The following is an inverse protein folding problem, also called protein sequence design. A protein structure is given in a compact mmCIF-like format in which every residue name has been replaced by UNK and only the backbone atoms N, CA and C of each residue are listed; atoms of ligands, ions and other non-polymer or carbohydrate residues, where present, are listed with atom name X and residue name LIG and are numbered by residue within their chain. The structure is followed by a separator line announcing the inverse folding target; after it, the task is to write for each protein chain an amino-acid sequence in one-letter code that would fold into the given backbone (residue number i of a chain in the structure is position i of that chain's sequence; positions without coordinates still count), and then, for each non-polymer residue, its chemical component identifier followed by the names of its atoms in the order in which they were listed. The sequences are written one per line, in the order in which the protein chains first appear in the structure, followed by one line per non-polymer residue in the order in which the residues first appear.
data_IF_262117671400
#
_entry.id   IF_262117671400
#
_cell.length_a   1.000
_cell.length_b   1.000
_cell.length_c   1.000
_cell.angle_alpha   90.00
_cell.angle_beta   90.00
_cell.angle_gamma   90.00
#
_symmetry.space_group_name_H-M   'P 1'
#
loop_
_entity.id
_entity.type
_entity.pdbx_description
1 polymer ?
#
# COMPACT_ATOMS: atom_id res chain seq x y z
N UNK A 1 -58.24 -28.01 -26.84
CA UNK A 1 -58.07 -26.84 -27.86
C UNK A 1 -57.08 -26.10 -27.44
N UNK A 2 -55.59 -26.16 -27.35
CA UNK A 2 -55.04 -25.51 -28.75
C UNK A 2 -54.82 -23.35 -28.43
N UNK A 3 -54.20 -23.15 -28.04
CA UNK A 3 -52.43 -23.41 -28.33
C UNK A 3 -51.06 -22.77 -27.99
N UNK A 4 -50.28 -23.63 -27.25
CA UNK A 4 -49.13 -22.82 -26.78
C UNK A 4 -47.98 -23.54 -27.40
N UNK A 5 -47.49 -22.91 -28.51
CA UNK A 5 -45.87 -23.12 -29.14
C UNK A 5 -46.00 -21.70 -30.08
N UNK A 6 -45.38 -20.79 -30.14
CA UNK A 6 -45.08 -20.02 -30.92
C UNK A 6 -43.00 -19.51 -31.14
N UNK A 7 -42.80 -20.69 -30.57
CA UNK A 7 -41.14 -20.64 -31.17
C UNK A 7 -41.05 -22.07 -31.61
N UNK A 8 -40.37 -21.92 -33.09
CA UNK A 8 -40.14 -23.32 -33.90
C UNK A 8 -38.43 -23.10 -33.62
N UNK A 9 -38.13 -24.59 -33.46
CA UNK A 9 -36.61 -24.82 -33.14
C UNK A 9 -35.66 -24.30 -34.12
N UNK A 10 -36.06 -23.96 -35.13
CA UNK A 10 -35.06 -23.02 -35.99
C UNK A 10 -34.83 -21.61 -35.50
N UNK A 11 -36.10 -20.97 -34.98
CA UNK A 11 -35.02 -19.63 -34.52
C UNK A 11 -34.45 -19.62 -33.20
N UNK A 12 -34.63 -20.96 -32.16
CA UNK A 12 -34.49 -21.33 -30.98
C UNK A 12 -32.57 -21.54 -31.47
N UNK A 13 -32.30 -22.17 -32.37
CA UNK A 13 -30.80 -22.67 -33.09
C UNK A 13 -30.63 -21.38 -33.60
N UNK A 14 -30.94 -20.54 -34.06
CA UNK A 14 -30.24 -19.31 -34.29
C UNK A 14 -30.42 -18.57 -33.55
N UNK A 15 -31.32 -18.27 -31.92
CA UNK A 15 -31.17 -17.43 -31.60
C UNK A 15 -29.91 -17.97 -30.81
N UNK A 16 -29.39 -19.51 -30.12
CA UNK A 16 -28.31 -19.93 -29.71
C UNK A 16 -27.30 -19.52 -30.39
N UNK A 17 -27.23 -19.73 -32.05
CA UNK A 17 -26.23 -19.66 -32.84
C UNK A 17 -25.65 -18.22 -32.59
N UNK A 18 -26.28 -16.89 -32.52
CA UNK A 18 -25.96 -15.85 -32.73
C UNK A 18 -25.28 -15.07 -31.93
N UNK A 19 -26.06 -15.94 -30.31
CA UNK A 19 -25.00 -15.61 -28.89
C UNK A 19 -23.76 -16.31 -29.06
N UNK A 20 -23.37 -17.17 -29.27
CA UNK A 20 -22.19 -17.83 -29.82
C UNK A 20 -21.22 -17.12 -30.26
N UNK A 21 -21.43 -16.36 -31.20
CA UNK A 21 -20.56 -15.56 -31.82
C UNK A 21 -20.28 -14.44 -31.45
N UNK A 22 -21.17 -13.44 -30.99
CA UNK A 22 -21.24 -12.28 -30.04
C UNK A 22 -19.91 -12.45 -28.94
N UNK A 23 -20.09 -13.25 -28.23
CA UNK A 23 -18.96 -13.86 -27.03
C UNK A 23 -17.73 -13.78 -27.76
N UNK A 24 -17.50 -14.11 -28.86
CA UNK A 24 -16.04 -13.99 -29.52
C UNK A 24 -15.27 -12.83 -29.49
N UNK A 25 -16.09 -11.37 -29.56
CA UNK A 25 -15.43 -10.18 -29.76
C UNK A 25 -15.35 -9.54 -28.63
N UNK A 26 -15.76 -10.09 -27.26
CA UNK A 26 -15.63 -9.13 -26.31
C UNK A 26 -14.47 -9.51 -25.40
N UNK A 27 -13.34 -10.10 -25.63
CA UNK A 27 -12.47 -10.83 -25.08
C UNK A 27 -11.28 -9.47 -25.07
N UNK A 28 -11.39 -8.21 -24.84
CA UNK A 28 -10.63 -7.17 -24.58
C UNK A 28 -10.84 -6.40 -23.31
N UNK A 29 -12.02 -6.66 -22.32
CA UNK A 29 -12.01 -6.16 -21.14
C UNK A 29 -12.58 -7.39 -20.05
N UNK A 30 -11.87 -7.33 -18.65
CA UNK A 30 -12.10 -8.37 -17.82
C UNK A 30 -11.08 -9.54 -17.63
N UNK A 31 -10.84 -9.90 -16.55
CA UNK A 31 -9.63 -10.65 -16.21
C UNK A 31 -10.81 -11.65 -15.74
N UNK A 32 -10.46 -13.02 -15.88
CA UNK A 32 -10.44 -14.32 -15.44
C UNK A 32 -11.91 -14.35 -14.61
N UNK A 33 -12.21 -15.43 -14.52
CA UNK A 33 -11.78 -17.06 -13.79
C UNK A 33 -10.33 -17.51 -14.65
N UNK A 34 -9.72 -18.32 -14.15
CA UNK A 34 -8.27 -19.39 -14.93
C UNK A 34 -8.94 -20.60 -15.30
N UNK A 35 -9.25 -20.67 -16.84
CA UNK A 35 -8.95 -21.96 -17.78
C UNK A 35 -8.00 -22.73 -17.28
N UNK A 36 -7.79 -24.28 -17.09
CA UNK A 36 -7.24 -25.36 -16.94
C UNK A 36 -6.20 -25.45 -18.24
N UNK A 37 -5.45 -24.80 -18.70
CA UNK A 37 -4.32 -24.83 -19.81
C UNK A 37 -3.08 -24.90 -19.11
N UNK A 38 -1.93 -25.98 -19.42
CA UNK A 38 -0.83 -25.92 -18.90
C UNK A 38 -0.26 -25.26 -20.16
N UNK A 39 -0.31 -23.87 -19.90
CA UNK A 39 0.55 -22.61 -20.26
C UNK A 39 1.28 -21.95 -19.75
N UNK A 40 2.47 -22.67 -19.73
CA UNK A 40 3.60 -21.83 -18.94
C UNK A 40 3.25 -20.25 -19.09
N UNK A 41 2.59 -19.43 -18.31
CA UNK A 41 2.69 -18.10 -18.15
C UNK A 41 4.18 -17.69 -18.19
N UNK A 42 4.36 -17.47 -19.24
CA UNK A 42 6.10 -16.54 -20.04
C UNK A 42 5.75 -15.53 -19.14
N UNK A 43 6.17 -14.88 -17.97
CA UNK A 43 5.96 -13.78 -17.40
C UNK A 43 6.95 -12.72 -18.54
N UNK A 44 6.18 -11.88 -19.32
CA UNK A 44 6.17 -10.79 -20.60
C UNK A 44 7.69 -10.17 -19.58
N UNK A 45 9.17 -10.30 -19.92
CA UNK A 45 10.09 -9.10 -19.82
C UNK A 45 9.87 -7.75 -20.76
N UNK A 46 9.78 -6.52 -20.56
CA UNK A 46 10.81 -5.36 -21.23
C UNK A 46 11.47 -5.81 -22.11
N UNK A 47 10.88 -5.75 -22.71
CA UNK A 47 11.89 -5.11 -23.95
C UNK A 47 13.17 -3.85 -24.27
N UNK A 48 14.34 -4.04 -23.74
CA UNK A 48 15.46 -3.26 -24.42
C UNK A 48 15.14 -1.87 -25.64
N UNK A 49 14.99 -0.68 -24.74
CA UNK A 49 15.21 -0.01 -26.09
C UNK A 49 16.26 0.69 -26.08
N UNK A 50 16.45 1.10 -27.56
CA UNK A 50 18.09 1.84 -28.17
C UNK A 50 17.84 3.31 -27.47
N UNK A 51 18.97 3.45 -26.91
CA UNK A 51 19.22 4.89 -26.21
C UNK A 51 19.98 5.56 -26.62
N UNK A 52 19.67 7.22 -26.98
CA UNK A 52 21.43 7.76 -27.46
C UNK A 52 21.84 7.63 -26.37
N UNK A 53 23.47 7.86 -27.12
CA UNK A 53 24.01 8.52 -25.56
C UNK A 53 23.94 9.61 -24.53
N UNK A 54 23.55 10.10 -25.05
CA UNK A 54 22.59 11.27 -23.80
C UNK A 54 21.69 10.69 -23.00
N UNK A 55 20.83 9.48 -23.66
CA UNK A 55 19.86 8.65 -22.81
C UNK A 55 20.56 7.98 -22.17
N UNK A 56 21.33 7.58 -21.62
CA UNK A 56 22.35 6.47 -21.01
C UNK A 56 22.42 6.43 -19.85
N UNK A 57 22.16 6.12 -18.22
CA UNK A 57 22.17 6.81 -17.38
C UNK A 57 23.93 6.34 -16.93
N UNK A 58 24.44 7.51 -16.03
CA UNK A 58 25.68 7.91 -16.00
C UNK A 58 26.13 6.34 -15.13
N UNK A 59 24.81 6.15 -14.37
CA UNK A 59 25.39 4.32 -13.61
C UNK A 59 24.27 3.40 -13.95
N UNK A 60 24.49 2.06 -13.80
CA UNK A 60 23.44 1.10 -14.37
C UNK A 60 23.19 0.98 -12.72
N UNK A 61 23.35 1.27 -11.84
CA UNK A 61 23.49 0.58 -10.68
C UNK A 61 22.16 1.61 -9.86
N UNK A 62 21.97 0.90 -8.72
CA UNK A 62 21.00 1.80 -7.63
C UNK A 62 20.51 0.82 -6.70
N UNK A 63 20.68 1.03 -5.60
CA UNK A 63 19.66 0.36 -4.14
C UNK A 63 18.78 0.71 -3.47
N UNK A 64 18.10 0.51 -3.89
CA UNK A 64 16.36 1.31 -3.36
C UNK A 64 15.90 0.29 -2.35
N UNK A 65 15.27 0.87 -1.19
CA UNK A 65 15.09 0.68 0.16
C UNK A 65 13.50 -0.09 -0.48
N UNK A 66 12.48 -0.56 0.15
CA UNK A 66 11.44 -1.12 0.25
C UNK A 66 10.46 -1.73 1.24
N UNK A 67 9.31 -1.26 2.08
CA UNK A 67 8.56 -1.96 2.87
C UNK A 67 7.67 -3.25 1.77
N UNK A 68 7.67 -4.21 2.86
CA UNK A 68 7.09 -5.57 2.38
C UNK A 68 5.35 -5.32 2.25
N UNK A 69 4.71 -3.77 1.95
CA UNK A 69 3.32 -3.70 1.76
C UNK A 69 3.12 -3.55 0.16
N UNK A 70 1.54 -2.92 0.08
CA UNK A 70 1.16 -3.01 -1.47
C UNK A 70 2.07 -1.72 -2.26
N UNK A 71 2.69 -0.53 -1.51
CA UNK A 71 3.01 0.50 -2.03
C UNK A 71 4.41 0.44 -2.34
N UNK A 72 4.99 -0.73 -2.06
CA UNK A 72 6.23 -0.86 -2.55
C UNK A 72 6.01 -1.91 -4.47
N UNK A 73 4.98 -1.53 -4.54
CA UNK A 73 4.79 -2.94 -6.26
C UNK A 73 5.28 -1.94 -7.39
N UNK A 74 5.51 -0.39 -7.72
CA UNK A 74 6.01 -0.47 -8.86
C UNK A 74 7.38 -0.25 -8.80
N UNK A 75 8.08 -0.70 -7.62
CA UNK A 75 9.61 -0.98 -7.11
C UNK A 75 10.30 -2.38 -7.95
N UNK A 76 9.69 -2.95 -7.52
CA UNK A 76 9.28 -4.73 -7.43
C UNK A 76 8.86 -5.06 -8.95
N UNK A 77 8.15 -4.57 -9.52
CA UNK A 77 7.64 -4.65 -11.24
C UNK A 77 8.35 -4.09 -11.75
N UNK A 78 8.86 -2.83 -11.48
CA UNK A 78 10.21 -2.26 -12.76
C UNK A 78 11.27 -3.16 -12.58
N UNK A 79 12.18 -4.22 -11.01
CA UNK A 79 12.52 -4.69 -11.42
C UNK A 79 12.60 -6.09 -12.00
N UNK A 80 11.56 -6.85 -11.91
CA UNK A 80 11.07 -8.57 -12.11
C UNK A 80 10.49 -8.70 -13.34
N UNK A 81 9.86 -7.39 -13.99
CA UNK A 81 9.83 -6.98 -15.27
C UNK A 81 10.24 -6.83 -16.41
N UNK A 82 11.71 -5.81 -15.63
CA UNK A 82 12.75 -5.55 -16.50
C UNK A 82 12.73 -4.21 -17.02
N UNK A 83 11.39 -3.33 -16.55
CA UNK A 83 11.67 -2.10 -17.17
C UNK A 83 12.37 -0.99 -15.87
N UNK A 84 13.48 -1.61 -15.43
CA UNK A 84 14.19 -0.71 -15.11
C UNK A 84 15.98 -1.26 -15.73
N UNK A 85 15.79 -2.64 -16.74
CA UNK A 85 16.79 -2.71 -17.49
C UNK A 85 16.23 -2.20 -18.86
N UNK A 86 15.39 -2.10 -19.20
CA UNK A 86 14.83 -1.61 -20.62
C UNK A 86 15.22 -0.43 -20.80
N UNK A 87 15.49 0.71 -19.72
CA UNK A 87 16.02 1.78 -19.59
C UNK A 87 17.49 2.05 -19.11
N UNK A 88 18.10 1.19 -19.10
CA UNK A 88 19.87 1.28 -19.02
C UNK A 88 20.35 0.72 -17.57
N UNK A 89 18.40 1.36 -16.78
CA UNK A 89 19.64 0.53 -15.41
C UNK A 89 19.22 -0.78 -14.98
N UNK A 90 20.20 -1.92 -15.35
CA UNK A 90 20.69 -3.37 -15.44
C UNK A 90 20.77 -3.93 -14.37
N UNK A 91 21.48 -2.81 -13.48
CA UNK A 91 22.10 -3.28 -12.26
C UNK A 91 21.06 -2.67 -10.84
N UNK A 92 20.05 -2.59 -11.02
CA UNK A 92 19.31 -1.96 -9.92
C UNK A 92 18.36 -3.17 -8.87
N UNK A 93 19.09 -3.23 -7.46
CA UNK A 93 18.86 -3.70 -6.52
C UNK A 93 17.47 -3.00 -5.35
N UNK A 94 16.27 -4.20 -5.38
CA UNK A 94 15.09 -3.44 -4.72
C UNK A 94 15.22 -4.05 -3.18
N UNK A 95 16.08 -3.37 -1.93
CA UNK A 95 16.32 -4.22 -1.22
C UNK A 95 15.11 -3.86 0.28
N UNK A 96 14.87 -5.08 0.75
CA UNK A 96 13.57 -5.07 1.39
C UNK A 96 14.24 -4.31 3.27
N UNK A 97 13.43 -3.80 3.57
CA UNK A 97 13.78 -2.92 4.99
C UNK A 97 13.12 -3.66 5.74
N UNK A 98 13.24 -3.59 7.08
CA UNK A 98 13.10 -4.41 8.12
C UNK A 98 11.69 -3.87 8.70
N UNK A 99 11.94 -2.29 8.69
CA UNK A 99 10.73 -0.96 9.40
C UNK A 99 11.55 0.25 8.96
N UNK A 100 10.36 1.33 9.31
CA UNK A 100 10.55 2.75 8.45
C UNK A 100 11.67 3.06 9.04
N UNK A 101 12.20 2.90 10.65
CA UNK A 101 13.65 3.21 11.53
C UNK A 101 14.79 2.84 10.62
N UNK A 102 14.89 1.54 10.13
CA UNK A 102 15.82 0.87 9.64
C UNK A 102 15.96 1.41 8.69
N UNK A 103 14.65 1.94 7.62
CA UNK A 103 15.06 2.17 6.27
C UNK A 103 15.98 3.56 6.28
N UNK A 104 15.39 4.99 6.97
CA UNK A 104 15.73 6.43 7.33
C UNK A 104 16.99 5.43 7.73
N UNK A 105 17.27 4.42 8.42
CA UNK A 105 19.21 4.64 8.93
C UNK A 105 19.81 4.82 7.61
N UNK A 106 19.68 3.27 6.65
CA UNK A 106 20.29 2.98 5.82
C UNK A 106 20.11 3.87 4.60
N UNK A 107 19.04 4.99 4.85
CA UNK A 107 19.18 6.12 3.61
C UNK A 107 20.23 7.04 3.92
N UNK A 108 20.64 7.24 5.60
CA UNK A 108 21.55 7.98 6.02
C UNK A 108 22.87 7.52 6.26
N UNK A 109 22.80 6.05 5.75
CA UNK A 109 24.43 5.78 5.47
C UNK A 109 25.20 5.63 4.16
N UNK A 110 23.86 5.74 3.31
CA UNK A 110 24.04 5.84 1.59
C UNK A 110 24.36 4.20 1.27
N UNK A 111 24.71 4.16 0.25
CA UNK A 111 24.99 2.41 -1.00
C UNK A 111 26.12 2.37 -0.52
N UNK A 112 27.35 3.53 -0.26
CA UNK A 112 28.52 3.25 -0.78
C UNK A 112 28.89 2.44 0.95
N UNK A 113 28.15 3.09 1.71
CA UNK A 113 28.29 2.18 3.37
C UNK A 113 27.67 1.58 3.69
N UNK A 114 27.18 0.62 2.98
CA UNK A 114 26.70 -0.44 2.78
C UNK A 114 24.75 -0.55 2.89
N UNK A 115 24.15 0.87 2.79
CA UNK A 115 22.97 1.11 3.23
C UNK A 115 22.25 1.21 1.80
N UNK A 116 21.19 2.33 1.47
CA UNK A 116 20.54 2.21 0.44
C UNK A 116 20.78 3.99 -0.57
N UNK A 117 20.10 3.83 -1.49
CA UNK A 117 20.39 5.32 -2.09
C UNK A 117 18.73 6.19 -2.31
N UNK A 118 18.04 5.31 -2.18
CA UNK A 118 16.64 6.13 -1.83
C UNK A 118 15.40 4.76 -1.51
N UNK A 119 14.85 4.93 -2.57
CA UNK A 119 13.18 3.96 -2.49
C UNK A 119 12.25 4.39 -2.19
N UNK A 120 11.33 3.68 -1.93
CA UNK A 120 9.73 3.91 -0.89
C UNK A 120 10.08 4.47 0.42
N UNK A 121 9.33 5.77 0.54
CA UNK A 121 8.91 6.69 2.11
C UNK A 121 7.39 6.70 2.01
N UNK A 122 7.34 6.76 3.10
CA UNK A 122 5.81 7.43 3.51
C UNK A 122 6.67 9.06 3.56
N UNK A 123 5.14 10.16 3.61
CA UNK A 123 5.88 11.90 3.79
C UNK A 123 5.21 11.83 5.13
N UNK A 124 5.93 13.43 5.31
CA UNK A 124 6.82 13.47 4.97
C UNK A 124 8.52 13.33 5.04
N UNK A 125 8.49 11.94 5.11
CA UNK A 125 10.43 11.54 5.64
C UNK A 125 11.53 12.06 5.04
N UNK A 126 11.29 11.50 3.35
CA UNK A 126 12.42 12.48 2.99
C UNK A 126 12.86 14.01 3.36
N UNK A 127 12.00 15.10 3.48
CA UNK A 127 11.69 16.10 3.75
C UNK A 127 12.02 16.39 5.05
N UNK A 128 11.76 15.66 5.96
CA UNK A 128 12.28 15.53 7.69
C UNK A 128 13.91 14.72 7.68
N UNK A 129 14.40 14.14 6.73
CA UNK A 129 15.58 13.73 6.06
C UNK A 129 16.58 14.42 6.00
N UNK A 130 15.86 15.47 5.06
CA UNK A 130 16.23 16.53 3.81
C UNK A 130 16.70 17.81 5.37
N UNK A 131 15.70 17.85 5.87
CA UNK A 131 16.38 18.63 7.25
C UNK A 131 17.28 18.34 8.64
N UNK A 132 17.35 17.03 8.20
CA UNK A 132 17.54 16.37 9.47
C UNK A 132 17.35 15.92 10.99
N UNK A 133 15.96 15.98 10.57
CA UNK A 133 14.62 16.11 12.06
C UNK A 133 14.34 14.63 12.42
N UNK A 134 15.16 13.91 11.94
CA UNK A 134 14.88 12.31 12.31
C UNK A 134 16.02 11.69 12.18
N UNK A 135 17.27 11.89 11.49
CA UNK A 135 18.23 11.21 11.25
C UNK A 135 18.91 11.44 12.77
N UNK A 136 20.28 10.77 13.02
CA UNK A 136 21.31 10.72 13.65
C UNK A 136 21.88 12.53 13.77
N UNK A 137 22.25 12.83 14.92
CA UNK A 137 22.93 13.99 15.48
C UNK A 137 22.65 15.23 14.45
N UNK A 138 20.95 14.69 13.96
CA UNK A 138 20.49 16.11 12.92
C UNK A 138 21.31 16.25 11.83
N UNK A 139 21.70 15.05 11.31
CA UNK A 139 22.47 15.17 9.89
C UNK A 139 21.29 15.59 8.84
N UNK A 140 22.20 16.93 7.96
CA UNK A 140 20.67 17.33 7.05
C UNK A 140 21.28 16.36 5.32
N UNK A 141 20.71 15.32 5.35
CA UNK A 141 20.81 14.41 4.11
C UNK A 141 19.77 14.85 2.84
N UNK A 142 20.00 15.72 2.02
CA UNK A 142 19.31 16.05 0.98
C UNK A 142 18.59 15.00 0.43
N UNK A 143 17.08 14.97 -0.11
CA UNK A 143 16.45 14.06 -0.48
C UNK A 143 15.62 14.69 -1.57
N UNK A 144 15.47 14.01 -2.64
CA UNK A 144 14.46 14.51 -3.58
C UNK A 144 13.64 13.72 -3.90
N UNK A 145 12.16 13.77 -3.86
CA UNK A 145 10.77 13.04 -4.08
C UNK A 145 10.61 13.27 -5.53
N UNK A 146 10.92 12.00 -6.60
CA UNK A 146 11.07 11.76 -7.92
C UNK A 146 9.02 11.32 -8.41
N UNK A 147 8.21 10.73 -7.49
CA UNK A 147 7.00 9.91 -8.04
C UNK A 147 6.34 9.85 -6.90
N UNK A 148 5.11 9.81 -6.72
CA UNK A 148 3.97 9.04 -5.98
C UNK A 148 4.25 7.66 -6.73
N UNK A 149 4.04 6.72 -6.03
CA UNK A 149 4.07 5.43 -5.92
C UNK A 149 2.50 4.66 -5.84
N UNK A 150 1.72 5.27 -5.46
CA UNK A 150 0.69 5.15 -5.06
C UNK A 150 -0.31 5.84 -4.08
N UNK A 151 -1.66 5.60 -4.74
CA UNK A 151 -2.81 6.30 -3.96
C UNK A 151 -3.59 4.92 -2.97
N UNK A 152 -4.34 5.08 -1.96
CA UNK A 152 -5.13 4.12 -1.53
C UNK A 152 -4.26 2.77 -0.72
N UNK A 153 -5.25 1.51 -0.73
CA UNK A 153 -4.31 0.23 -0.22
C UNK A 153 -3.84 0.68 1.31
N UNK A 154 -4.35 1.31 2.07
CA UNK A 154 -3.78 1.66 3.92
C UNK A 154 -5.78 1.70 4.38
N UNK A 155 -5.92 1.32 5.33
CA UNK A 155 -6.85 1.58 5.93
C UNK A 155 -6.78 1.43 7.47
N UNK A 156 -8.17 1.64 8.33
CA UNK A 156 -7.59 1.80 10.01
C UNK A 156 -8.47 0.81 10.58
N UNK A 157 -7.75 -0.08 11.23
CA UNK A 157 -8.29 -1.42 11.26
C UNK A 157 -8.51 -1.07 12.73
N UNK A 158 -9.85 -1.81 13.44
CA UNK A 158 -10.70 -2.04 14.77
C UNK A 158 -11.41 -2.84 15.34
N UNK A 159 -10.13 -3.29 16.25
CA UNK A 159 -10.35 -4.63 17.61
C UNK A 159 -12.07 -4.89 17.48
N UNK A 160 -11.88 -6.45 16.97
CA UNK A 160 -13.25 -6.87 17.57
C UNK A 160 -14.20 -6.84 18.56
N UNK A 161 -13.44 -6.25 19.57
CA UNK A 161 -14.03 -5.47 20.87
C UNK A 161 -15.47 -4.59 20.93
N UNK A 162 -14.94 -4.26 19.37
CA UNK A 162 -15.41 -2.87 19.48
C UNK A 162 -16.63 -2.92 18.40
N UNK A 163 -16.81 -4.21 17.69
CA UNK A 163 -17.85 -4.64 16.88
C UNK A 163 -19.52 -4.10 17.66
N UNK A 164 -19.67 -4.03 16.76
CA UNK A 164 -21.06 -3.39 17.02
C UNK A 164 -21.58 -1.95 18.32
N UNK A 165 -20.60 -1.44 18.67
CA UNK A 165 -20.46 0.25 18.83
C UNK A 165 -20.29 1.20 18.24
N UNK A 166 -20.45 0.88 16.60
CA UNK A 166 -20.51 1.94 15.48
C UNK A 166 -19.48 3.00 15.33
N UNK A 167 -18.05 2.36 15.71
CA UNK A 167 -17.06 2.80 15.44
C UNK A 167 -16.69 2.50 14.35
N UNK A 168 -16.59 3.29 13.33
CA UNK A 168 -16.42 3.69 12.12
C UNK A 168 -15.83 3.75 11.18
N UNK A 169 -16.16 4.70 9.77
CA UNK A 169 -15.42 5.50 8.87
C UNK A 169 -15.97 6.92 9.42
N UNK A 170 -16.99 7.15 9.92
CA UNK A 170 -17.43 8.17 10.64
C UNK A 170 -18.25 7.80 12.23
N UNK A 171 -17.28 9.02 12.79
CA UNK A 171 -17.30 8.77 14.22
C UNK A 171 -18.61 9.61 14.99
N UNK A 172 -19.59 9.85 14.57
CA UNK A 172 -20.77 10.53 14.72
C UNK A 172 -21.45 10.48 16.31
N UNK A 173 -21.45 10.95 17.07
CA UNK A 173 -21.92 10.73 18.01
C UNK A 173 -21.02 10.01 19.17
N UNK A 174 -19.95 9.64 18.96
CA UNK A 174 -18.74 8.51 19.84
C UNK A 174 -18.07 9.29 20.91
N UNK A 175 -18.20 10.84 20.39
CA UNK A 175 -17.16 11.56 21.83
C UNK A 175 -17.58 10.99 23.10
N UNK A 176 -18.69 10.69 23.35
CA UNK A 176 -18.69 10.10 25.04
C UNK A 176 -18.71 8.58 25.01
N UNK A 177 -17.94 8.34 24.71
CA UNK A 177 -17.44 6.60 24.23
C UNK A 177 -15.76 6.62 24.53
N UNK A 178 -15.12 7.41 23.68
CA UNK A 178 -13.81 7.99 23.96
C UNK A 178 -13.22 8.60 25.79
N UNK A 179 -14.25 9.42 25.67
CA UNK A 179 -14.59 10.06 27.35
C UNK A 179 -15.14 9.33 28.27
N UNK A 180 -16.22 8.30 27.97
CA UNK A 180 -16.10 7.25 28.76
C UNK A 180 -14.94 6.46 29.49
N UNK A 181 -14.09 6.15 28.14
CA UNK A 181 -12.89 5.50 28.51
C UNK A 181 -11.96 5.88 29.41
N UNK A 182 -11.87 7.15 28.81
CA UNK A 182 -11.05 8.18 29.49
C UNK A 182 -11.49 8.30 31.51
N UNK A 183 -12.89 8.51 31.74
CA UNK A 183 -12.69 8.78 32.79
C UNK A 183 -12.90 7.22 33.74
N UNK A 184 -13.13 6.37 33.10
CA UNK A 184 -13.35 4.87 33.43
C UNK A 184 -11.51 4.44 33.86
N UNK A 185 -10.59 5.28 33.53
CA UNK A 185 -9.35 5.11 33.84
C UNK A 185 -8.43 4.55 32.65
N UNK A 186 -8.69 4.55 31.48
CA UNK A 186 -8.26 4.01 30.29
C UNK A 186 -8.10 4.97 29.15
N UNK A 187 -7.32 5.05 28.00
CA UNK A 187 -8.09 5.16 26.82
C UNK A 187 -7.88 4.21 25.65
N UNK A 188 -8.18 4.90 24.62
CA UNK A 188 -8.62 4.25 23.62
C UNK A 188 -6.80 3.95 22.92
N UNK A 189 -6.72 3.20 22.42
CA UNK A 189 -5.31 2.65 22.48
C UNK A 189 -5.17 2.49 20.37
N UNK A 190 -4.57 3.13 20.09
CA UNK A 190 -4.37 3.35 18.62
C UNK A 190 -2.85 3.20 18.30
N UNK A 191 -2.76 2.45 16.88
CA UNK A 191 -0.87 2.29 16.85
C UNK A 191 -0.97 2.93 15.33
N UNK A 192 0.07 3.17 14.68
CA UNK A 192 1.47 3.07 13.82
C UNK A 192 2.37 2.82 13.59
N UNK A 193 3.11 2.44 12.52
CA UNK A 193 4.16 2.47 12.71
C UNK A 193 5.42 2.92 12.41
N UNK A 194 5.59 3.99 11.85
CA UNK A 194 6.22 5.73 11.81
C UNK A 194 5.88 6.83 12.54
N UNK A 195 6.11 7.78 13.32
CA UNK A 195 5.85 8.44 13.66
C UNK A 195 5.97 9.90 12.84
N UNK A 196 5.37 11.05 12.88
CA UNK A 196 5.16 11.91 12.10
C UNK A 196 4.76 11.62 10.14
N UNK A 197 4.54 10.30 10.04
CA UNK A 197 3.89 10.11 8.75
C UNK A 197 2.72 9.67 8.49
N UNK A 198 2.71 9.06 7.33
CA UNK A 198 1.38 8.94 6.70
C UNK A 198 0.28 8.07 7.54
N UNK A 199 0.61 7.42 8.01
CA UNK A 199 -0.29 6.41 9.07
C UNK A 199 -0.60 7.26 10.05
N UNK A 200 0.18 8.09 10.69
CA UNK A 200 -0.22 8.50 11.98
C UNK A 200 -1.40 9.64 11.27
N UNK A 201 -1.30 10.62 10.77
CA UNK A 201 -2.16 11.36 9.58
C UNK A 201 -3.30 10.79 10.01
N UNK A 202 -3.50 9.88 8.73
CA UNK A 202 -4.73 9.12 8.73
C UNK A 202 -5.75 8.73 9.90
N UNK A 203 -4.84 8.28 10.86
CA UNK A 203 -5.47 7.95 12.33
C UNK A 203 -5.78 9.28 12.82
N UNK A 204 -4.99 9.96 13.06
CA UNK A 204 -5.26 11.43 13.42
C UNK A 204 -6.14 12.13 13.17
N UNK A 205 -6.11 12.18 11.91
CA UNK A 205 -7.56 12.69 10.59
C UNK A 205 -8.55 12.18 11.00
N UNK A 206 -8.73 10.73 11.28
CA UNK A 206 -10.33 10.10 10.84
C UNK A 206 -10.40 10.24 12.60
N UNK A 207 -9.72 10.10 13.70
CA UNK A 207 -10.10 10.49 15.24
C UNK A 207 -10.97 11.45 15.31
N UNK A 208 -9.94 13.08 14.75
CA UNK A 208 -10.26 14.34 15.13
C UNK A 208 -11.68 15.05 14.44
N UNK A 209 -11.75 14.22 13.06
CA UNK A 209 -13.19 14.12 12.15
C UNK A 209 -14.32 13.97 12.91
N UNK A 210 -14.17 13.12 14.43
CA UNK A 210 -15.07 12.53 15.23
C UNK A 210 -14.93 13.43 16.64
N UNK A 211 -14.30 14.59 16.64
CA UNK A 211 -14.17 15.53 17.59
C UNK A 211 -13.71 14.48 18.89
N UNK A 212 -12.90 14.08 18.48
CA UNK A 212 -11.85 13.09 19.20
C UNK A 212 -10.53 13.62 19.42
N UNK A 213 -9.65 14.36 20.25
CA UNK A 213 -8.55 15.01 19.92
C UNK A 213 -7.73 13.81 20.47
N UNK A 214 -6.74 13.62 19.33
CA UNK A 214 -5.92 12.60 18.97
C UNK A 214 -4.79 12.61 19.97
N UNK A 215 -4.36 13.58 20.71
CA UNK A 215 -3.17 13.83 21.94
C UNK A 215 -3.76 13.59 23.26
N UNK A 216 -4.97 14.04 23.63
CA UNK A 216 -5.54 13.74 24.54
C UNK A 216 -6.60 12.51 24.98
N UNK A 217 -7.59 12.75 23.84
CA UNK A 217 -8.40 11.83 24.33
C UNK A 217 -8.27 10.01 23.48
N UNK A 218 -7.06 9.65 23.05
CA UNK A 218 -6.99 8.83 22.74
C UNK A 218 -5.15 8.02 22.83
N UNK A 219 -4.55 6.92 23.09
CA UNK A 219 -3.38 6.79 23.43
C UNK A 219 -3.18 6.41 21.81
N UNK A 220 -2.45 7.13 20.88
CA UNK A 220 -1.62 6.87 19.96
C UNK A 220 0.02 6.54 20.24
N UNK A 221 0.54 5.18 19.92
CA UNK A 221 1.62 4.75 19.79
C UNK A 221 2.56 4.26 18.90
N UNK A 222 3.73 4.16 18.37
CA UNK A 222 4.28 3.56 17.69
C UNK A 222 4.53 2.33 17.66
N UNK A 223 4.32 1.20 17.13
CA UNK A 223 4.32 -0.05 17.72
C UNK A 223 4.65 -0.42 16.45
N UNK A 224 5.28 -1.68 16.40
CA UNK A 224 5.59 -2.82 15.14
C UNK A 224 4.26 -3.20 14.49
N UNK A 225 3.90 -3.41 13.42
CA UNK A 225 2.87 -3.58 12.81
C UNK A 225 2.49 -5.00 13.21
N UNK A 226 3.77 -6.51 13.30
CA UNK A 226 3.69 -7.92 13.92
C UNK A 226 2.74 -7.76 15.36
N UNK A 227 3.65 -6.59 16.02
CA UNK A 227 3.07 -6.94 17.27
C UNK A 227 1.93 -5.98 17.89
N UNK A 228 1.50 -4.94 16.69
CA UNK A 228 -0.11 -4.31 16.86
C UNK A 228 -0.73 -5.45 16.46
N UNK A 229 -0.83 -6.21 15.65
CA UNK A 229 -1.95 -7.62 15.70
C UNK A 229 -1.57 -8.50 16.59
N UNK A 230 -0.56 -8.48 17.15
CA UNK A 230 -0.97 -9.64 18.52
C UNK A 230 -1.39 -8.95 19.41
N UNK A 231 -1.29 -7.56 19.59
CA UNK A 231 -2.12 -6.73 20.94
C UNK A 231 -3.44 -6.28 20.45
N UNK A 232 -3.95 -6.37 19.45
CA UNK A 232 -5.22 -6.79 18.99
C UNK A 232 -5.80 -7.62 19.40
N UNK A 233 -5.31 -9.06 18.88
CA UNK A 233 -5.38 -10.16 19.48
C UNK A 233 -6.00 -10.47 20.84
N UNK A 234 -4.83 -9.63 21.59
CA UNK A 234 -4.72 -9.98 22.98
C UNK A 234 -5.89 -8.83 23.78
N UNK A 235 -6.18 -7.60 23.32
CA UNK A 235 -7.43 -7.05 23.52
C UNK A 235 -6.90 -6.03 23.89
N UNK A 236 -5.77 -5.76 23.94
CA UNK A 236 -4.49 -4.65 24.25
C UNK A 236 -4.22 -3.56 23.19
N UNK A 237 -5.02 -3.94 22.02
CA UNK A 237 -4.76 -2.74 21.19
C UNK A 237 -6.35 -2.52 20.86
N UNK A 238 -7.09 -1.14 20.54
CA UNK A 238 -8.14 -1.13 20.16
C UNK A 238 -8.40 -0.53 18.82
N UNK A 239 -7.34 -0.40 18.07
CA UNK A 239 -6.94 0.00 16.87
C UNK A 239 -5.76 0.50 16.25
N UNK A 240 -5.72 0.23 14.71
CA UNK A 240 -4.32 0.01 13.83
C UNK A 240 -4.48 0.42 12.40
N UNK A 241 -3.62 1.61 12.35
CA UNK A 241 -3.47 2.29 10.92
C UNK A 241 -2.44 1.76 10.08
N UNK A 242 -3.01 1.26 9.23
CA UNK A 242 -1.94 -0.31 7.95
C UNK A 242 -2.47 0.02 6.81
N UNK A 243 -1.72 -0.75 6.04
CA UNK A 243 -1.80 -1.55 4.77
C UNK A 243 -1.24 -2.11 4.22
#
# INVERSE_FOLDING_TARGET
MSDFSKYSRRKFLWTAGASAASCILLKGCLGNPPSSTNAATESTQAQPINLTPEQQPETAQAKLGYIAIVESAPLIIAKEKGFFAKYGMTNVEVAKQANWGSARDNVEIGSAGGGIDGGQWQMPMPYQISEGLITKGNEKIPMYVLAQLNTHGNGIAIASKHQGKGIGLKLDGKKSFFEGLKSGGTKFKAAYTFPQANQEFWLRYWAAAGGINPDEDIELLTVPAAQTVANMKTGTMDAFSTG
#
